data_IF_959950880102
#
_entry.id   IF_959950880102
#
_cell.length_a   1.000
_cell.length_b   1.000
_cell.length_c   1.000
_cell.angle_alpha   90.00
_cell.angle_beta   90.00
_cell.angle_gamma   90.00
#
_symmetry.space_group_name_H-M   'P 1'
#
loop_
_entity.id
_entity.type
_entity.pdbx_description
1 polymer ?
#
# COMPACT_ATOMS: atom_id res chain seq x y z
N UNK A 1 1.31 -16.43 2.13
CA UNK A 1 0.81 -14.89 2.54
C UNK A 1 1.14 -13.92 1.26
N UNK A 2 -0.48 -12.92 1.15
CA UNK A 2 -0.25 -12.37 -0.14
C UNK A 2 0.72 -11.19 0.53
N UNK A 3 1.01 -10.75 -1.23
CA UNK A 3 2.12 -9.79 -0.70
C UNK A 3 1.28 -8.38 -1.38
N UNK A 4 0.74 -7.58 -0.26
CA UNK A 4 -0.23 -6.04 -0.58
C UNK A 4 0.63 -5.47 -1.81
N UNK A 5 0.33 -5.01 -3.50
CA UNK A 5 0.84 -4.35 -4.00
C UNK A 5 0.09 -2.66 -3.39
N UNK A 6 1.05 -2.05 -3.39
CA UNK A 6 1.01 -0.36 -3.40
C UNK A 6 0.71 0.49 -4.41
N UNK A 7 -0.49 1.35 -4.82
CA UNK A 7 -0.09 1.87 -5.96
C UNK A 7 -0.40 3.76 -5.37
N UNK A 8 0.19 4.24 -6.04
CA UNK A 8 -0.04 5.84 -5.62
C UNK A 8 -0.81 6.92 -6.79
N UNK A 9 -1.12 8.11 -6.24
CA UNK A 9 -1.26 9.52 -7.14
C UNK A 9 -1.04 10.65 -6.74
N UNK A 10 -0.53 11.68 -7.55
CA UNK A 10 -0.81 12.96 -6.95
C UNK A 10 -2.30 13.39 -7.26
N UNK A 11 -2.90 13.26 -8.29
CA UNK A 11 -4.20 13.26 -8.42
C UNK A 11 -5.15 13.51 -7.46
N UNK A 12 -5.87 12.32 -7.25
CA UNK A 12 -7.63 12.12 -6.52
C UNK A 12 -7.20 10.62 -5.82
N UNK A 13 -7.77 10.42 -4.40
CA UNK A 13 -8.25 8.74 -3.85
C UNK A 13 -9.21 8.17 -4.53
N UNK A 14 -9.98 9.04 -5.87
CA UNK A 14 -11.06 7.98 -6.89
C UNK A 14 -10.25 6.92 -7.03
N UNK A 15 -11.08 5.63 -6.93
CA UNK A 15 -10.89 4.25 -8.14
C UNK A 15 -11.62 4.19 -9.23
N UNK A 16 -11.12 4.60 -10.24
CA UNK A 16 -11.70 4.37 -12.07
C UNK A 16 -11.43 2.74 -12.09
N UNK A 17 -11.59 1.90 -11.70
CA UNK A 17 -11.19 0.54 -11.96
C UNK A 17 -11.47 0.11 -13.43
N UNK A 18 -10.35 -0.06 -14.39
CA UNK A 18 -10.15 -0.79 -15.82
C UNK A 18 -10.57 -1.93 -16.10
N UNK A 19 -10.60 -2.82 -14.63
CA UNK A 19 -10.55 -4.30 -14.81
C UNK A 19 -9.34 -4.79 -14.44
N UNK A 20 -8.20 -3.74 -14.09
CA UNK A 20 -6.86 -4.54 -14.34
C UNK A 20 -6.46 -4.13 -12.78
N UNK A 21 -6.47 -2.67 -13.20
CA UNK A 21 -5.74 -1.23 -12.31
C UNK A 21 -6.95 -0.75 -11.76
N UNK A 22 -6.63 0.11 -10.67
CA UNK A 22 -7.12 0.78 -9.95
C UNK A 22 -7.55 2.27 -10.75
N UNK A 23 -7.25 2.29 -11.83
CA UNK A 23 -7.27 3.46 -12.63
C UNK A 23 -6.07 4.30 -13.38
N UNK A 24 -5.97 4.71 -14.59
CA UNK A 24 -4.52 5.44 -15.44
C UNK A 24 -4.41 6.26 -14.61
N UNK A 25 -4.74 7.16 -13.03
CA UNK A 25 -4.13 8.19 -12.39
C UNK A 25 -3.13 7.58 -12.02
N UNK A 26 -3.16 6.43 -11.21
CA UNK A 26 -2.33 5.28 -10.30
C UNK A 26 -1.04 4.94 -10.71
N UNK A 27 0.30 4.84 -9.96
CA UNK A 27 1.09 4.10 -10.29
C UNK A 27 1.52 3.34 -9.45
N UNK A 28 1.44 1.84 -10.20
CA UNK A 28 1.97 0.64 -8.69
C UNK A 28 3.55 1.40 -9.37
N UNK A 29 4.08 0.95 -7.16
CA UNK A 29 5.34 0.95 -6.99
C UNK A 29 6.02 0.38 -6.08
N UNK A 30 5.51 -0.58 -6.09
CA UNK A 30 5.75 -1.92 -5.52
C UNK A 30 4.92 -2.76 -4.42
N UNK A 31 5.50 -2.95 -3.39
CA UNK A 31 4.95 -4.03 -2.37
C UNK A 31 5.11 -3.97 -0.97
N UNK A 32 4.10 -4.84 -0.19
CA UNK A 32 4.78 -4.42 1.19
C UNK A 32 5.36 -6.11 1.40
N UNK A 33 6.22 -6.19 2.09
CA UNK A 33 6.83 -7.28 2.99
C UNK A 33 5.94 -7.17 4.26
N UNK A 34 4.78 -8.46 4.75
CA UNK A 34 3.76 -8.54 5.48
C UNK A 34 4.63 -9.14 6.58
N UNK A 35 5.99 -9.40 6.73
CA UNK A 35 6.53 -10.21 7.85
C UNK A 35 7.34 -9.29 8.48
N UNK A 36 8.41 -8.25 7.55
CA UNK A 36 9.12 -6.96 8.38
C UNK A 36 7.86 -6.26 8.69
N UNK A 37 6.70 -5.20 7.66
CA UNK A 37 6.13 -5.06 8.07
C UNK A 37 4.61 -5.25 8.95
N UNK A 38 4.53 -6.34 9.89
CA UNK A 38 3.84 -6.77 10.34
C UNK A 38 2.76 -6.48 11.17
N UNK A 39 3.32 -5.25 12.04
CA UNK A 39 2.89 -4.25 12.96
C UNK A 39 1.34 -3.17 11.70
N UNK A 40 2.04 -2.80 11.24
CA UNK A 40 1.40 -2.05 10.09
C UNK A 40 0.18 -2.52 9.36
N UNK A 41 0.82 -4.31 8.93
CA UNK A 41 0.02 -5.07 8.33
C UNK A 41 -1.86 -5.51 8.82
N UNK A 42 -1.37 -5.08 10.43
CA UNK A 42 -2.68 -5.17 11.03
C UNK A 42 -3.31 -4.36 10.86
N UNK A 43 -3.27 -3.12 9.89
CA UNK A 43 -4.05 -2.11 9.84
C UNK A 43 -4.99 -2.71 7.93
N UNK A 44 -4.32 -3.36 7.28
CA UNK A 44 -4.64 -4.36 6.47
C UNK A 44 -5.48 -4.79 6.70
N UNK A 45 -5.30 -5.96 7.59
CA UNK A 45 -6.19 -7.26 8.27
C UNK A 45 -7.60 -6.62 8.57
N UNK A 46 -7.49 -5.82 9.04
CA UNK A 46 -9.10 -5.26 9.71
C UNK A 46 -10.18 -5.64 8.10
N UNK A 47 -9.61 -5.47 7.35
CA UNK A 47 -10.63 -5.29 5.83
C UNK A 47 -10.57 -6.66 5.36
N UNK A 48 -9.39 -7.65 5.35
CA UNK A 48 -9.45 -8.67 4.74
C UNK A 48 -8.82 -9.90 5.69
N UNK A 49 -9.53 -10.06 7.26
CA UNK A 49 -9.51 -11.38 8.19
C UNK A 49 -10.75 -10.69 9.03
N UNK A 50 -10.99 -11.54 10.25
CA UNK A 50 -11.67 -10.74 11.16
C UNK A 50 -10.94 -10.40 12.32
N UNK A 51 -9.93 -9.78 12.18
CA UNK A 51 -8.98 -8.78 12.77
C UNK A 51 -9.99 -7.40 13.18
N UNK A 52 -10.24 -7.09 14.53
CA UNK A 52 -10.96 -5.38 14.91
C UNK A 52 -10.04 -4.53 15.74
N UNK A 53 -8.95 -4.75 15.31
CA UNK A 53 -7.73 -3.85 16.17
C UNK A 53 -6.49 -3.70 15.23
N UNK A 54 -5.85 -2.62 15.29
CA UNK A 54 -4.23 -2.28 14.23
C UNK A 54 -3.61 -2.36 15.70
N UNK A 55 -2.05 -2.41 15.30
CA UNK A 55 -1.16 -2.03 15.87
C UNK A 55 0.09 -1.12 15.46
N UNK A 56 0.69 -0.46 16.41
CA UNK A 56 1.43 0.54 15.68
C UNK A 56 1.01 1.78 15.62
N UNK A 57 2.14 2.58 14.93
CA UNK A 57 1.88 3.69 14.31
C UNK A 57 1.45 3.82 12.50
N UNK A 58 0.46 4.14 11.66
CA UNK A 58 0.28 4.02 10.72
C UNK A 58 1.30 4.29 9.64
N UNK A 59 2.22 3.60 9.30
CA UNK A 59 3.66 4.11 9.12
C UNK A 59 4.64 2.81 8.60
N UNK A 60 5.14 2.52 7.34
CA UNK A 60 5.65 1.20 6.79
C UNK A 60 6.72 1.65 5.84
N UNK A 61 7.76 0.88 5.94
CA UNK A 61 8.35 0.95 4.54
C UNK A 61 8.03 0.06 3.49
N UNK A 62 8.14 1.06 2.31
CA UNK A 62 7.41 -0.09 1.23
C UNK A 62 8.45 -0.73 0.55
N UNK A 63 8.40 -1.66 0.03
CA UNK A 63 9.71 -2.67 -0.82
C UNK A 63 9.17 -1.71 -2.52
N UNK A 64 9.67 -0.76 -2.82
CA UNK A 64 10.16 0.06 -3.64
C UNK A 64 10.09 -0.63 -5.21
N UNK A 65 9.88 -0.73 -6.33
CA UNK A 65 10.24 -1.39 -7.76
C UNK A 65 11.67 -0.21 -7.82
N UNK A 66 12.12 -0.67 -8.48
CA UNK A 66 13.56 0.22 -9.04
C UNK A 66 13.14 1.00 -10.33
N UNK A 67 12.19 0.21 -11.10
CA UNK A 67 11.72 0.70 -12.31
C UNK A 67 11.09 2.00 -12.12
N UNK A 68 10.12 2.04 -11.32
CA UNK A 68 9.66 3.08 -10.67
C UNK A 68 10.09 4.42 -10.84
N UNK A 69 9.80 5.67 -11.65
CA UNK A 69 10.19 6.99 -11.43
C UNK A 69 9.48 7.61 -10.18
N UNK A 70 8.64 7.03 -9.39
CA UNK A 70 8.19 7.77 -8.45
C UNK A 70 8.77 7.25 -7.51
N UNK A 71 9.30 6.17 -7.11
CA UNK A 71 10.49 5.23 -6.49
C UNK A 71 11.54 6.01 -6.54
N UNK A 72 12.19 6.00 -7.24
CA UNK A 72 13.51 6.96 -7.92
C UNK A 72 13.89 8.28 -7.75
N UNK A 73 12.43 8.82 -7.65
CA UNK A 73 11.93 10.26 -7.15
C UNK A 73 13.27 11.18 -5.93
N UNK A 74 13.74 12.15 -6.18
CA UNK A 74 14.52 12.77 -5.31
C UNK A 74 13.63 13.33 -4.12
N UNK A 75 12.78 14.24 -4.66
CA UNK A 75 11.75 14.48 -3.97
C UNK A 75 10.39 14.27 -3.99
N UNK A 76 9.19 13.83 -3.41
CA UNK A 76 8.10 13.39 -3.40
C UNK A 76 6.93 14.58 -2.51
N UNK A 77 5.96 14.83 -3.11
CA UNK A 77 5.02 15.84 -2.74
C UNK A 77 4.32 14.80 -2.13
N UNK A 78 3.15 15.36 -1.20
CA UNK A 78 1.66 14.71 -0.97
C UNK A 78 1.17 13.87 -1.61
N UNK A 79 0.74 12.25 -1.42
CA UNK A 79 0.02 11.45 -2.40
C UNK A 79 -1.02 10.58 -1.76
N UNK A 80 -1.92 10.68 -2.60
CA UNK A 80 -3.02 9.41 -2.17
C UNK A 80 -2.33 7.86 -2.58
N UNK A 81 -2.92 6.87 -1.53
CA UNK A 81 -2.49 5.73 -1.63
C UNK A 81 -3.20 4.56 -2.12
N UNK A 82 -3.18 3.75 -2.23
CA UNK A 82 -4.11 2.65 -2.52
C UNK A 82 -3.32 1.10 -1.80
N UNK A 83 -3.87 0.40 -1.68
CA UNK A 83 -3.40 -1.28 -1.58
C UNK A 83 -4.35 -2.28 -1.90
N UNK A 84 -3.92 -3.02 -2.60
CA UNK A 84 -4.19 -4.12 -3.29
C UNK A 84 -4.12 -5.52 -2.49
N UNK A 85 -4.99 -5.26 -0.96
CA UNK A 85 -4.18 -6.65 0.03
C UNK A 85 -4.09 -7.79 -0.38
N UNK A 86 -4.23 -8.34 -1.56
CA UNK A 86 -4.33 -9.35 -2.17
C UNK A 86 -2.61 -9.41 -3.38
N UNK A 87 -2.72 -8.26 -4.12
CA UNK A 87 -1.72 -8.03 -5.13
C UNK A 87 -1.75 -9.23 -6.33
N UNK A 88 -0.65 -10.15 -6.58
CA UNK A 88 -0.94 -11.62 -7.45
C UNK A 88 -1.56 -12.52 -7.45
N UNK A 89 -1.62 -12.33 -5.96
CA UNK A 89 -2.48 -13.81 -5.48
C UNK A 89 -3.88 -13.45 -5.40
N UNK A 90 -4.64 -12.41 -5.83
CA UNK A 90 -5.92 -12.40 -6.06
C UNK A 90 -6.40 -13.45 -7.24
N UNK A 91 -5.63 -13.49 -8.13
CA UNK A 91 -6.18 -14.17 -9.29
C UNK A 91 -6.41 -15.94 -8.45
N UNK A 92 -5.52 -16.49 -8.11
CA UNK A 92 -5.73 -17.32 -7.53
C UNK A 92 -6.52 -17.61 -6.43
N UNK A 93 -6.68 -17.24 -5.48
CA UNK A 93 -7.66 -16.99 -4.44
C UNK A 93 -8.99 -16.67 -4.84
N UNK A 94 -9.15 -16.18 -5.86
CA UNK A 94 -10.69 -15.58 -6.76
C UNK A 94 -10.99 -14.52 -5.84
N UNK A 95 -10.02 -13.91 -5.41
CA UNK A 95 -10.49 -12.40 -4.46
C UNK A 95 -11.16 -11.29 -5.51
N UNK A 96 -12.34 -10.36 -4.74
CA UNK A 96 -12.65 -9.55 -6.08
C UNK A 96 -11.86 -7.89 -6.05
N UNK A 97 -11.45 -7.31 -6.74
CA UNK A 97 -10.75 -6.47 -6.63
C UNK A 97 -11.23 -5.45 -5.51
N UNK A 98 -10.32 -5.31 -4.77
CA UNK A 98 -10.61 -4.61 -3.55
C UNK A 98 -9.04 -3.68 -3.09
N UNK A 99 -9.29 -2.29 -2.80
CA UNK A 99 -8.16 -1.35 -2.88
C UNK A 99 -8.66 -0.52 -1.41
N UNK A 100 -7.76 -0.60 -0.64
CA UNK A 100 -7.67 0.26 0.44
C UNK A 100 -6.74 1.36 0.00
N UNK A 101 -8.56 2.61 0.28
CA UNK A 101 -7.48 3.63 -0.31
C UNK A 101 -6.77 4.37 0.70
N UNK A 102 -5.93 5.21 0.80
CA UNK A 102 -5.83 6.27 2.18
C UNK A 102 -6.90 7.41 1.96
N UNK A 103 -7.49 7.55 3.08
CA UNK A 103 -8.60 8.67 3.54
C UNK A 103 -7.86 9.96 3.99
N UNK A 104 -6.39 10.31 3.67
CA UNK A 104 -6.09 11.36 3.33
C UNK A 104 -4.53 11.13 2.74
N UNK A 105 -4.15 12.66 2.37
CA UNK A 105 -2.86 12.14 1.68
C UNK A 105 -1.52 12.24 2.38
N UNK A 106 -0.56 10.64 2.37
CA UNK A 106 0.36 10.32 2.61
C UNK A 106 1.11 11.10 2.48
N UNK A 107 2.70 10.83 3.37
CA UNK A 107 3.87 11.61 2.97
C UNK A 107 5.36 10.18 3.09
N UNK A 108 6.24 10.75 2.13
CA UNK A 108 7.27 9.80 2.05
C UNK A 108 8.35 10.45 3.19
N UNK A 109 8.68 10.01 3.87
CA UNK A 109 9.10 10.80 5.19
C UNK A 109 9.55 10.07 6.02
N UNK A 110 10.82 10.20 6.81
CA UNK A 110 11.84 9.54 7.75
C UNK A 110 10.69 8.79 9.23
N UNK A 111 11.28 7.69 9.10
CA UNK A 111 10.03 7.26 10.63
C UNK A 111 11.66 6.72 11.60
N UNK A 112 11.10 6.61 12.54
CA UNK A 112 11.48 6.27 14.15
C UNK A 112 12.32 5.29 13.98
N UNK A 113 11.89 4.22 13.31
CA UNK A 113 12.46 2.99 13.06
C UNK A 113 13.18 3.08 12.07
N UNK A 114 14.67 2.13 11.75
CA UNK A 114 15.51 1.84 10.72
C UNK A 114 14.41 1.40 9.72
N UNK A 115 15.18 1.65 8.10
CA UNK A 115 14.21 0.17 7.23
C UNK A 115 14.88 -1.02 8.01
N UNK A 116 14.16 -2.04 7.42
CA UNK A 116 14.48 -3.11 7.38
C UNK A 116 15.64 -3.86 6.33
N UNK A 117 16.70 -4.92 7.19
CA UNK A 117 17.09 -5.37 6.29
C UNK A 117 16.83 -5.82 5.10
N UNK A 118 17.24 -5.95 3.55
CA UNK A 118 16.98 -6.88 2.97
C UNK A 118 17.53 -7.56 2.98
N UNK A 119 16.66 -9.21 2.30
CA UNK A 119 17.34 -10.43 2.66
C UNK A 119 18.58 -10.98 1.82
N UNK A 120 19.35 -11.23 2.52
CA UNK A 120 20.57 -12.01 1.30
C UNK A 120 19.88 -12.58 0.10
N UNK A 121 20.74 -12.21 -0.79
CA UNK A 121 20.25 -13.50 -2.01
C UNK A 121 18.48 -12.55 -2.87
N UNK A 122 17.81 -11.56 -2.57
CA UNK A 122 16.78 -11.23 -3.32
C UNK A 122 17.70 -10.17 -4.08
N UNK A 123 17.23 -9.01 -5.00
CA UNK A 123 17.21 -7.82 -5.24
C UNK A 123 16.95 -6.70 -4.43
N UNK A 124 17.62 -5.84 -4.00
CA UNK A 124 17.61 -5.00 -3.52
C UNK A 124 16.27 -4.19 -3.37
N UNK A 125 15.00 -3.84 -3.09
CA UNK A 125 14.47 -3.21 -2.95
C UNK A 125 14.50 -1.89 -2.67
N UNK A 126 14.57 -0.89 -3.46
CA UNK A 126 14.43 0.53 -2.64
C UNK A 126 13.21 0.47 -1.33
N UNK A 127 13.49 0.95 -0.56
CA UNK A 127 12.92 1.02 0.63
C UNK A 127 12.72 2.36 1.53
N UNK A 128 11.48 2.60 0.81
CA UNK A 128 10.52 4.25 0.57
C UNK A 128 9.77 4.46 2.29
N UNK A 129 10.18 5.05 3.40
CA UNK A 129 9.43 5.07 4.18
C UNK A 129 8.25 5.79 4.04
N UNK A 130 7.45 5.39 4.31
CA UNK A 130 5.19 5.98 3.95
C UNK A 130 5.29 6.06 5.47
N UNK A 131 4.09 7.48 5.55
CA UNK A 131 3.73 8.06 6.57
C UNK A 131 2.22 7.67 5.72
N UNK A 132 0.72 7.31 7.06
CA UNK A 132 -0.33 7.53 5.91
C UNK A 132 -0.96 8.74 7.63
N UNK A 133 -2.30 9.43 6.85
CA UNK A 133 -2.69 10.14 7.52
C UNK A 133 -3.86 9.23 8.39
N UNK A 134 -4.09 9.83 9.70
CA UNK A 134 -5.37 9.58 10.21
C UNK A 134 -6.61 10.91 9.68
N UNK A 135 -7.83 10.03 9.29
CA UNK A 135 -8.74 10.75 8.75
C UNK A 135 -10.13 9.77 9.62
N UNK A 136 -11.34 10.57 9.70
CA UNK A 136 -12.24 10.04 10.30
C UNK A 136 -12.24 8.72 10.78
N UNK A 137 -11.45 8.82 11.91
CA UNK A 137 -11.54 7.12 12.98
C UNK A 137 -10.43 6.30 12.45
N UNK A 138 -9.71 6.09 10.90
CA UNK A 138 -9.33 5.54 10.40
C UNK A 138 -7.97 6.15 9.48
N UNK A 139 -7.06 4.94 8.67
CA UNK A 139 -6.62 5.17 7.68
C UNK A 139 -7.03 5.31 6.38
N UNK A 140 -7.68 4.04 6.00
CA UNK A 140 -8.53 3.78 4.79
C UNK A 140 -9.98 3.52 4.77
N UNK A 141 -9.92 3.89 3.80
CA UNK A 141 -11.58 3.66 3.06
C UNK A 141 -11.32 2.29 2.03
N UNK A 142 -12.23 1.64 2.10
CA UNK A 142 -12.18 0.34 0.91
C UNK A 142 -13.01 0.88 -0.09
N UNK A 143 -11.96 0.34 -1.32
CA UNK A 143 -13.45 0.45 -2.51
C UNK A 143 -13.38 -1.23 -2.89
N UNK A 144 -14.61 -1.37 -3.31
CA UNK A 144 -14.72 -2.81 -4.00
C UNK A 144 -15.69 -2.82 -5.27
N UNK A 145 -15.09 -3.86 -6.20
CA UNK A 145 -16.51 -4.14 -6.84
C UNK A 145 -17.28 -4.56 -6.35
N UNK A 146 -18.23 -3.66 -6.27
CA UNK A 146 -19.68 -4.75 -6.49
C UNK A 146 -20.06 -5.60 -7.81
N UNK A 147 -20.75 -6.50 -7.48
CA UNK A 147 -21.40 -7.17 -9.26
C UNK A 147 -22.48 -6.07 -9.42
N UNK A 148 -22.44 -6.55 -10.67
CA UNK A 148 -23.27 -5.78 -11.09
C UNK A 148 -24.70 -6.63 -11.25
#
# INVERSE_FOLDING_TARGET
>A
MSTPQVWVSARSPEIEFDGQTPGSHWQLVGTIDTNQESDFYTYIQIYVTSRSTTRGRPEFYLDGDPGSAWVQASERGSFWLAIDPWGESREYIRARPTYLVSKGQAVATSLARNPPESHPGRAKAIKVPIRLKRADGGVFAIWEQLDE
#
